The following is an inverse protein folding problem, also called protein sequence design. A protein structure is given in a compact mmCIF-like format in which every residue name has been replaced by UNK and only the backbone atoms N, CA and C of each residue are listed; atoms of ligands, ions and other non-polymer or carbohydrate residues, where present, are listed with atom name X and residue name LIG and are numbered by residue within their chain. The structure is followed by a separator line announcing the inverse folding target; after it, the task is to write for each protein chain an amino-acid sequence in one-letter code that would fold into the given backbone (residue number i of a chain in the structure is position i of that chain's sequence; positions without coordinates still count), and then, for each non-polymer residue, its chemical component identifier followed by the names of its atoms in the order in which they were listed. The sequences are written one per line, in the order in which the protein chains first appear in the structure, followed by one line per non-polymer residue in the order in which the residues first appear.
data_IF_820182393478
#
_entry.id   IF_820182393478
#
_cell.length_a   1.000
_cell.length_b   1.000
_cell.length_c   1.000
_cell.angle_alpha   90.00
_cell.angle_beta   90.00
_cell.angle_gamma   90.00
#
_symmetry.space_group_name_H-M   'P 1'
#
loop_
_entity.id
_entity.type
_entity.pdbx_description
1 polymer ?
#
# COMPACT_ATOMS: atom_id res chain seq x y z
N UNK A 1 -12.37 -21.38 9.57
CA UNK A 1 -12.56 -20.35 9.15
C UNK A 1 -12.02 -20.71 7.79
N UNK A 2 -13.17 -20.00 6.74
CA UNK A 2 -12.82 -20.01 5.17
C UNK A 2 -11.81 -18.88 5.15
N UNK A 3 -10.80 -18.41 3.73
CA UNK A 3 -10.32 -18.00 3.83
C UNK A 3 -11.32 -16.81 2.45
N UNK A 4 -11.64 -15.39 2.51
CA UNK A 4 -12.47 -14.59 1.56
C UNK A 4 -11.64 -13.79 0.80
N UNK A 5 -12.56 -13.75 -0.47
CA UNK A 5 -11.65 -12.59 -1.12
C UNK A 5 -11.13 -11.51 -0.89
N UNK A 6 -11.22 -10.39 0.24
CA UNK A 6 -11.16 -9.25 0.59
C UNK A 6 -10.14 -9.41 1.38
N UNK A 7 -9.75 -10.46 1.95
CA UNK A 7 -8.14 -11.28 2.49
C UNK A 7 -7.16 -11.29 1.61
N UNK A 8 -7.55 -11.27 -0.03
CA UNK A 8 -6.33 -11.51 -0.40
C UNK A 8 -5.73 -10.19 -0.61
N UNK A 9 -5.70 -9.08 -0.81
CA UNK A 9 -4.66 -8.01 -0.88
C UNK A 9 -3.70 -8.22 0.90
N UNK A 10 -4.14 -8.33 2.09
CA UNK A 10 -3.17 -8.20 3.00
C UNK A 10 -2.75 -9.92 3.17
N UNK A 11 -3.16 -10.56 2.71
CA UNK A 11 -2.34 -11.71 2.14
C UNK A 11 -1.09 -11.24 1.35
N UNK A 12 -1.06 -10.28 -0.02
CA UNK A 12 -0.48 -10.92 -0.74
C UNK A 12 1.03 -9.81 -0.75
N UNK A 13 0.21 -8.49 0.08
CA UNK A 13 0.83 -7.13 0.22
C UNK A 13 2.46 -7.32 0.60
N UNK A 14 2.65 -8.81 1.68
CA UNK A 14 4.03 -9.15 2.33
C UNK A 14 5.31 -9.47 1.45
N UNK A 15 4.80 -9.86 -0.24
CA UNK A 15 5.13 -9.98 -1.21
C UNK A 15 6.22 -8.66 -1.54
N UNK A 16 5.50 -7.78 -2.11
CA UNK A 16 5.83 -6.41 -2.75
C UNK A 16 6.34 -5.63 -1.73
N UNK A 17 6.02 -5.92 -0.31
CA UNK A 17 7.04 -5.18 1.09
C UNK A 17 8.27 -5.77 1.52
N UNK A 18 8.24 -7.35 1.26
CA UNK A 18 9.72 -7.45 1.11
C UNK A 18 10.69 -7.36 -0.01
N UNK A 19 9.91 -7.76 -1.01
CA UNK A 19 10.59 -7.76 -2.39
C UNK A 19 11.17 -5.98 -2.85
N UNK A 20 10.49 -5.41 -2.84
CA UNK A 20 10.73 -3.96 -3.16
C UNK A 20 12.54 -3.76 -2.15
N UNK A 21 12.39 -3.75 -0.93
CA UNK A 21 13.71 -3.30 -0.53
C UNK A 21 14.46 -3.75 -0.42
N UNK A 22 14.56 -5.46 -0.88
CA UNK A 22 15.02 -6.59 -0.92
C UNK A 22 16.05 -6.04 -2.48
N UNK A 23 15.06 -6.07 -4.02
CA UNK A 23 15.65 -5.26 -4.84
C UNK A 23 16.51 -4.02 -5.14
N UNK A 24 16.24 -2.90 -4.35
CA UNK A 24 17.12 -2.14 -4.01
C UNK A 24 18.00 -1.81 -3.64
N UNK A 25 18.53 -2.88 -2.38
CA UNK A 25 19.72 -3.67 -2.32
C UNK A 25 20.63 -4.32 -3.01
N UNK A 26 20.58 -5.10 -3.46
CA UNK A 26 20.76 -5.78 -4.46
C UNK A 26 21.23 -5.07 -5.36
N UNK A 27 20.41 -4.31 -5.83
CA UNK A 27 20.98 -3.28 -7.36
C UNK A 27 22.33 -2.34 -6.67
N UNK A 28 21.59 -2.00 -5.80
CA UNK A 28 23.03 -0.86 -5.09
C UNK A 28 24.40 -1.48 -4.81
N UNK A 29 24.55 -2.57 -4.26
CA UNK A 29 25.75 -3.79 -4.21
C UNK A 29 25.72 -4.08 -5.26
N UNK A 30 24.62 -4.54 -6.68
CA UNK A 30 25.71 -4.03 -7.40
C UNK A 30 25.96 -3.03 -8.63
N UNK A 31 25.90 -1.97 -7.94
CA UNK A 31 26.90 -0.70 -8.41
C UNK A 31 27.73 -0.61 -7.99
N UNK A 32 28.02 -1.13 -6.30
CA UNK A 32 29.19 -0.47 -5.96
C UNK A 32 30.53 -1.67 -5.79
N UNK A 33 29.95 -3.32 -6.01
CA UNK A 33 31.14 -4.50 -6.35
C UNK A 33 31.07 -4.65 -7.73
N UNK A 34 30.07 -3.58 -8.99
CA UNK A 34 30.15 -4.12 -10.24
C UNK A 34 30.34 -5.87 -10.62
N UNK A 35 29.65 -6.29 -9.58
CA UNK A 35 29.40 -8.04 -9.55
C UNK A 35 28.26 -8.22 -10.61
N UNK A 36 28.56 -9.00 -11.65
CA UNK A 36 27.66 -9.50 -13.03
C UNK A 36 26.50 -10.23 -12.78
N UNK A 37 26.31 -11.38 -11.56
CA UNK A 37 25.56 -11.67 -10.66
C UNK A 37 24.99 -11.42 -9.63
N UNK A 38 25.24 -10.36 -9.09
CA UNK A 38 24.36 -9.74 -8.44
C UNK A 38 23.51 -8.62 -9.39
N UNK A 39 23.96 -7.91 -10.56
CA UNK A 39 23.30 -7.25 -11.55
C UNK A 39 22.06 -7.92 -12.58
N UNK A 40 22.37 -9.27 -12.40
CA UNK A 40 21.87 -10.25 -13.19
C UNK A 40 20.34 -10.82 -12.08
N UNK A 41 20.77 -10.70 -10.88
CA UNK A 41 19.97 -11.16 -9.47
C UNK A 41 18.53 -9.87 -9.41
N UNK A 42 19.18 -8.63 -9.44
CA UNK A 42 18.39 -6.70 -9.58
C UNK A 42 18.22 -6.96 -10.43
N UNK A 43 18.19 -7.93 -11.80
CA UNK A 43 17.22 -7.44 -13.11
C UNK A 43 15.64 -8.43 -13.00
N UNK A 44 16.30 -9.61 -12.17
CA UNK A 44 15.15 -10.50 -12.19
C UNK A 44 14.01 -10.15 -10.83
N UNK A 45 15.05 -9.72 -9.36
CA UNK A 45 14.27 -9.35 -8.56
C UNK A 45 13.30 -7.64 -9.02
N UNK A 46 13.69 -6.72 -9.96
CA UNK A 46 12.73 -5.81 -10.73
C UNK A 46 11.52 -6.35 -11.45
N UNK A 47 11.41 -7.12 -12.39
CA UNK A 47 10.33 -8.01 -12.69
C UNK A 47 9.62 -8.94 -11.57
N UNK A 48 10.06 -10.05 -11.02
CA UNK A 48 9.41 -9.87 -9.84
C UNK A 48 8.83 -8.98 -8.48
N UNK A 49 9.12 -8.04 -8.08
CA UNK A 49 8.51 -6.68 -7.53
C UNK A 49 7.85 -6.52 -8.60
N UNK A 50 7.79 -5.91 -9.48
CA UNK A 50 6.95 -5.63 -9.99
C UNK A 50 5.36 -6.34 -10.36
N UNK A 51 5.73 -7.63 -10.48
CA UNK A 51 4.72 -8.59 -10.63
C UNK A 51 4.40 -9.12 -9.23
N UNK A 52 4.79 -8.92 -8.24
CA UNK A 52 4.15 -9.21 -7.18
C UNK A 52 2.92 -8.03 -6.60
N UNK A 53 3.73 -6.67 -7.00
CA UNK A 53 2.91 -5.28 -6.47
C UNK A 53 1.41 -5.42 -7.56
N UNK A 54 1.52 -5.68 -8.65
CA UNK A 54 0.74 -6.19 -9.37
C UNK A 54 -0.55 -6.80 -8.84
N UNK A 55 -0.09 -7.95 -8.55
CA UNK A 55 -0.91 -8.73 -8.01
C UNK A 55 -1.40 -8.58 -7.07
N UNK A 56 -0.58 -7.78 -5.70
CA UNK A 56 -1.10 -6.89 -4.47
C UNK A 56 -1.95 -6.09 -4.93
N UNK A 57 -1.60 -5.11 -5.59
CA UNK A 57 -2.76 -4.13 -6.19
C UNK A 57 -3.74 -4.62 -6.83
N UNK A 58 -4.26 -5.62 -7.70
CA UNK A 58 -5.20 -6.45 -8.15
C UNK A 58 -6.18 -6.65 -7.25
N UNK A 59 -5.67 -7.63 -6.37
CA UNK A 59 -6.60 -7.70 -4.71
C UNK A 59 -6.77 -6.59 -3.96
N UNK A 60 -5.94 -5.46 -3.77
CA UNK A 60 -6.52 -4.22 -3.23
C UNK A 60 -7.82 -3.63 -4.29
N UNK A 61 -7.46 -3.45 -5.16
CA UNK A 61 -8.50 -2.90 -6.24
C UNK A 61 -10.12 -4.02 -6.04
N UNK A 62 -10.20 -5.05 -5.75
CA UNK A 62 -10.98 -5.88 -5.54
C UNK A 62 -11.57 -5.60 -4.58
N UNK A 63 -10.57 -5.90 -3.10
CA UNK A 63 -11.04 -6.00 -1.65
C UNK A 63 -11.37 -4.10 -1.53
N UNK A 64 -10.93 -3.43 -1.95
CA UNK A 64 -11.73 -1.80 -2.26
C UNK A 64 -13.37 -1.47 -2.07
N UNK A 65 -13.53 -2.47 -2.70
CA UNK A 65 -15.13 -2.71 -3.30
C UNK A 65 -16.27 -3.46 -2.36
N UNK A 66 -15.35 -3.97 -1.28
CA UNK A 66 -15.75 -4.91 -0.19
C UNK A 66 -15.30 -4.26 0.97
N UNK A 67 -14.96 -3.01 1.26
CA UNK A 67 -14.83 -2.17 2.73
C UNK A 67 -15.63 -0.87 2.38
N UNK A 68 -16.06 -0.55 3.31
CA UNK A 68 -16.99 0.83 3.51
C UNK A 68 -15.74 1.85 4.31
N UNK A 69 -15.66 2.62 3.47
CA UNK A 69 -15.74 4.29 3.74
C UNK A 69 -16.16 5.45 4.40
N UNK A 70 -16.44 5.22 5.24
CA UNK A 70 -17.76 5.87 5.67
C UNK A 70 -17.69 7.63 6.05
N UNK A 71 -16.35 8.21 5.90
CA UNK A 71 -16.28 10.12 5.69
C UNK A 71 -15.46 10.10 4.85
N UNK A 72 -15.09 11.53 4.08
CA UNK A 72 -14.47 11.77 3.43
C UNK A 72 -13.31 11.72 3.49
N UNK A 73 -12.59 12.05 4.46
CA UNK A 73 -11.31 11.59 5.00
C UNK A 73 -10.00 10.42 4.49
N UNK A 74 -10.99 9.21 4.48
CA UNK A 74 -10.92 7.69 4.73
C UNK A 74 -11.16 7.74 3.39
N UNK A 75 -11.85 8.00 2.26
CA UNK A 75 -12.04 8.25 1.22
C UNK A 75 -10.82 8.68 0.12
N UNK A 76 -10.37 10.02 0.84
CA UNK A 76 -9.22 10.33 0.88
C UNK A 76 -8.10 9.59 0.58
N UNK A 77 -7.64 9.20 1.77
CA UNK A 77 -6.40 8.07 2.02
C UNK A 77 -6.65 7.07 1.13
N UNK A 78 -7.73 6.67 0.89
CA UNK A 78 -7.80 5.79 0.21
C UNK A 78 -7.69 5.78 -1.08
N UNK A 79 -7.87 6.84 -1.99
CA UNK A 79 -7.54 7.23 -3.12
C UNK A 79 -5.86 7.57 -3.07
N UNK A 80 -5.08 8.56 -2.15
CA UNK A 80 -3.96 8.28 -2.21
C UNK A 80 -2.73 7.38 -1.92
N UNK A 81 -3.44 6.28 -1.07
CA UNK A 81 -3.13 4.70 -1.32
C UNK A 81 -2.62 4.19 -2.94
N UNK A 82 -4.30 3.95 -3.33
CA UNK A 82 -4.38 3.38 -4.57
C UNK A 82 -3.63 4.41 -5.63
N UNK A 83 -3.57 5.20 -5.57
CA UNK A 83 -2.86 6.16 -6.13
C UNK A 83 -1.52 5.87 -6.79
N UNK A 84 -1.08 5.94 -5.09
CA UNK A 84 0.76 5.71 -4.96
C UNK A 84 1.23 4.34 -5.38
N UNK A 85 0.55 3.64 -5.03
CA UNK A 85 0.79 2.16 -5.32
C UNK A 85 0.76 2.26 -6.65
N UNK A 86 -0.09 2.67 -7.93
CA UNK A 86 -0.26 2.80 -8.92
C UNK A 86 0.96 2.75 -9.71
N UNK A 87 1.42 4.32 -9.29
CA UNK A 87 2.89 5.05 -9.42
C UNK A 87 4.00 3.78 -9.19
N UNK A 88 4.28 3.23 -8.02
CA UNK A 88 4.96 2.74 -7.62
C UNK A 88 4.59 1.38 -8.35
N UNK A 89 4.07 0.47 -9.09
CA UNK A 89 3.87 -0.60 -9.45
C UNK A 89 4.35 -0.07 -11.42
N UNK A 90 3.71 0.61 -11.79
CA UNK A 90 4.31 1.25 -13.08
C UNK A 90 5.41 1.90 -12.93
N UNK A 91 6.18 2.20 -11.89
CA UNK A 91 7.86 2.70 -11.97
C UNK A 91 8.47 1.25 -11.98
N UNK A 92 7.92 0.52 -11.19
CA UNK A 92 8.71 -0.83 -11.22
C UNK A 92 8.54 -1.54 -11.94
N UNK A 93 7.87 -1.58 -13.16
CA UNK A 93 7.45 -2.32 -14.16
C UNK A 93 8.82 -1.31 -15.09
N UNK A 94 8.73 0.09 -15.14
CA UNK A 94 9.33 0.96 -15.89
C UNK A 94 10.89 0.75 -15.79
N UNK A 95 11.44 0.83 -14.53
CA UNK A 95 12.68 0.30 -13.91
C UNK A 95 12.98 -1.35 -14.23
N UNK A 96 12.34 -2.06 -14.63
CA UNK A 96 12.46 -3.70 -14.80
C UNK A 96 13.22 -3.52 -16.19
N UNK A 97 12.25 -2.82 -17.16
CA UNK A 97 12.19 -2.89 -18.25
C UNK A 97 13.43 -2.32 -18.70
N UNK A 98 14.13 -0.82 -18.14
CA UNK A 98 14.77 0.35 -18.57
C UNK A 98 16.15 -0.75 -17.50
N UNK A 99 16.23 -1.73 -16.68
CA UNK A 99 17.25 -2.66 -16.37
C UNK A 99 17.45 -3.64 -17.21
N UNK A 100 16.62 -4.42 -18.09
CA UNK A 100 16.58 -5.55 -18.87
C UNK A 100 18.03 -5.23 -19.73
N UNK A 101 18.23 -4.22 -20.02
CA UNK A 101 19.23 -3.81 -21.28
C UNK A 101 20.50 -3.06 -20.82
N UNK A 102 20.08 -2.73 -19.57
CA UNK A 102 21.44 -1.50 -18.82
C UNK A 102 21.81 -2.44 -17.47
N UNK A 103 23.36 -1.91 -17.21
CA UNK A 103 23.65 -2.39 -16.02
C UNK A 103 22.98 -1.76 -15.02
N UNK A 104 23.32 -1.90 -13.44
CA UNK A 104 22.94 -1.26 -12.13
C UNK A 104 23.47 -0.01 -12.52
N UNK A 105 22.70 1.36 -11.67
CA UNK A 105 23.75 2.09 -11.61
C UNK A 105 23.15 3.24 -10.56
N UNK A 106 23.71 4.14 -10.32
CA UNK A 106 23.32 5.10 -8.92
C UNK A 106 22.03 5.96 -9.08
N UNK A 107 21.68 5.67 -10.78
CA UNK A 107 20.03 6.24 -11.17
C UNK A 107 18.86 5.17 -10.69
N UNK A 108 19.33 3.75 -11.39
CA UNK A 108 18.49 2.72 -10.74
C UNK A 108 18.30 2.54 -9.33
N UNK A 109 19.80 2.68 -8.68
CA UNK A 109 19.46 2.78 -7.13
C UNK A 109 18.80 3.45 -6.45
N UNK A 110 19.01 4.81 -7.08
CA UNK A 110 17.98 6.22 -6.35
C UNK A 110 16.72 5.92 -6.47
N UNK A 111 15.95 5.81 -8.01
CA UNK A 111 15.09 5.40 -8.44
C UNK A 111 14.32 4.47 -7.22
N UNK A 112 14.80 3.38 -7.11
CA UNK A 112 14.52 2.51 -6.03
C UNK A 112 14.81 2.91 -4.71
N UNK A 113 15.25 3.38 -4.18
CA UNK A 113 15.10 4.08 -2.80
C UNK A 113 14.07 5.35 -3.08
N UNK A 114 13.71 5.87 -4.11
CA UNK A 114 12.83 6.80 -3.75
C UNK A 114 11.24 6.23 -3.79
N UNK A 115 11.48 5.08 -5.01
CA UNK A 115 10.06 4.04 -4.43
C UNK A 115 9.53 3.39 -3.14
N UNK A 116 11.07 2.86 -2.58
CA UNK A 116 10.78 2.36 -1.11
C UNK A 116 10.18 3.08 -0.25
N UNK A 117 10.89 4.55 -0.52
CA UNK A 117 10.55 5.66 0.56
C UNK A 117 8.90 6.00 0.59
N UNK A 118 8.72 6.05 -0.72
CA UNK A 118 6.99 6.25 -1.06
C UNK A 118 6.07 4.98 -0.93
N UNK A 119 6.80 3.97 -1.04
CA UNK A 119 6.03 2.37 -0.32
C UNK A 119 5.81 2.54 1.03
N UNK A 120 6.98 2.79 1.76
CA UNK A 120 6.76 3.37 3.11
C UNK A 120 5.50 3.69 3.45
N UNK A 121 5.19 5.14 2.65
CA UNK A 121 4.49 6.05 3.20
C UNK A 121 2.99 5.99 2.49
N UNK A 122 3.06 4.92 1.80
CA UNK A 122 1.93 4.47 1.20
C UNK A 122 1.31 3.28 1.99
N UNK A 123 2.53 2.57 2.43
CA UNK A 123 1.92 1.41 3.81
C UNK A 123 1.34 2.25 4.44
N UNK A 124 2.31 3.38 5.22
CA UNK A 124 1.84 4.10 6.81
C UNK A 124 0.47 4.46 5.97
N UNK A 125 -0.26 4.84 4.93
CA UNK A 125 -1.69 5.49 4.95
C UNK A 125 -2.77 4.18 5.24
N UNK A 126 -2.40 2.72 4.66
CA UNK A 126 -2.93 1.41 4.39
C UNK A 126 -3.03 1.07 5.89
N UNK A 127 -2.00 1.40 6.34
CA UNK A 127 -2.03 1.24 7.98
C UNK A 127 -2.90 2.23 8.83
N UNK A 128 -3.04 3.27 8.60
CA UNK A 128 -3.22 4.41 9.40
C UNK A 128 -5.19 4.33 9.23
N UNK A 129 -5.64 3.85 7.94
CA UNK A 129 -7.05 3.26 7.47
C UNK A 129 -7.64 2.32 7.95
N UNK A 130 -6.63 1.31 8.30
CA UNK A 130 -7.00 0.27 9.09
C UNK A 130 -6.95 0.30 10.79
N UNK A 131 -5.74 0.62 11.16
CA UNK A 131 -5.90 0.82 12.50
C UNK A 131 -6.62 2.07 13.15
N UNK A 132 -6.80 3.17 12.70
CA UNK A 132 -7.13 4.37 12.93
C UNK A 132 -8.76 4.37 12.61
N UNK A 133 -8.92 3.83 11.48
CA UNK A 133 -10.16 4.26 10.89
C UNK A 133 -11.06 2.85 10.92
N UNK A 134 -10.35 1.53 11.17
CA UNK A 134 -11.29 0.25 10.91
C UNK A 134 -11.48 -0.51 9.24
N UNK A 135 -10.97 0.55 8.55
CA UNK A 135 -11.47 0.20 7.34
C UNK A 135 -10.67 -1.61 6.72
N UNK A 136 -12.05 -2.68 6.25
CA UNK A 136 -11.81 -3.67 6.02
C UNK A 136 -11.80 -4.26 7.65
N UNK A 137 -12.22 -3.85 8.52
CA UNK A 137 -12.13 -4.58 9.84
C UNK A 137 -13.48 -5.21 10.01
N UNK A 138 -14.67 -4.02 9.87
CA UNK A 138 -16.25 -4.30 10.11
C UNK A 138 -16.94 -5.28 9.56
N UNK A 139 -16.40 -6.49 8.88
CA UNK A 139 -17.02 -7.40 8.56
C UNK A 139 -17.47 -8.78 9.74
N UNK A 140 -16.97 -8.26 10.54
CA UNK A 140 -16.77 -9.42 11.86
C UNK A 140 -18.49 -9.25 12.49
N UNK A 141 -19.50 -8.29 12.22
CA UNK A 141 -20.54 -8.39 12.57
C UNK A 141 -21.88 -8.76 11.61
N UNK A 142 -21.65 -8.88 10.00
CA UNK A 142 -22.69 -9.38 9.53
C UNK A 142 -23.12 -10.76 9.68
N UNK A 143 -24.65 -11.06 9.42
CA UNK A 143 -24.42 -12.74 9.04
C UNK A 143 -23.94 -13.10 7.38
N UNK A 144 -23.62 -14.40 7.64
CA UNK A 144 -22.53 -15.28 7.25
C UNK A 144 -23.46 -15.60 5.82
N UNK A 145 -24.66 -15.45 5.18
CA UNK A 145 -25.15 -15.12 3.99
C UNK A 145 -24.95 -13.71 3.41
N UNK A 146 -24.65 -12.60 4.47
CA UNK A 146 -24.33 -11.44 4.12
C UNK A 146 -22.98 -11.30 3.37
N UNK A 147 -21.94 -11.52 4.10
CA UNK A 147 -20.67 -11.98 3.58
C UNK A 147 -20.14 -12.61 2.99
N UNK A 148 -20.92 -14.03 2.13
CA UNK A 148 -21.17 -14.68 1.07
C UNK A 148 -21.31 -13.88 -0.32
N UNK A 149 -22.36 -13.11 0.27
CA UNK A 149 -22.59 -12.25 -1.19
C UNK A 149 -21.59 -10.95 -1.32
N UNK A 150 -21.18 -10.86 -0.14
CA UNK A 150 -20.03 -9.43 -0.33
C UNK A 150 -18.77 -9.82 -0.36
N UNK A 151 -18.35 -10.93 0.16
CA UNK A 151 -16.74 -11.52 -0.12
C UNK A 151 -16.61 -12.88 0.08
N UNK A 152 -17.63 -13.70 -1.11
CA UNK A 152 -16.99 -15.13 -1.09
C UNK A 152 -15.87 -15.83 -1.04
N UNK A 153 -16.16 -17.18 -0.36
CA UNK A 153 -15.08 -18.15 -0.18
C UNK A 153 -14.10 -17.90 -1.30
N UNK A 154 -12.59 -17.83 -0.89
CA UNK A 154 -11.41 -17.73 -2.08
C UNK A 154 -11.68 -19.19 -2.57
N UNK A 155 -11.97 -20.22 -2.21
CA UNK A 155 -11.77 -21.57 -3.11
C UNK A 155 -13.42 -21.86 -4.09
N UNK A 156 -14.27 -20.66 -3.50
CA UNK A 156 -15.38 -21.15 -4.72
C UNK A 156 -15.22 -20.37 -5.84
N UNK A 157 -16.65 -21.35 -6.75
CA UNK A 157 -16.30 -21.13 -7.85
C UNK A 157 -16.64 -19.74 -8.28
N UNK A 158 -17.19 -18.81 -7.93
CA UNK A 158 -17.78 -17.58 -7.81
C UNK A 158 -16.00 -16.62 -7.74
N UNK A 159 -15.19 -17.00 -6.78
CA UNK A 159 -14.42 -16.18 -6.40
C UNK A 159 -13.25 -16.09 -7.76
N UNK A 160 -12.65 -15.74 -8.73
CA UNK A 160 -12.36 -15.58 -9.79
C UNK A 160 -13.16 -14.74 -10.49
N UNK A 161 -14.70 -14.46 -10.88
CA UNK A 161 -15.43 -13.91 -11.34
C UNK A 161 -15.45 -12.44 -10.77
N UNK A 162 -15.52 -12.27 -9.10
CA UNK A 162 -15.86 -11.71 -8.32
C UNK A 162 -14.61 -10.80 -8.48
N UNK A 163 -13.15 -11.36 -7.67
CA UNK A 163 -11.95 -10.71 -8.01
C UNK A 163 -12.23 -9.77 -9.25
N UNK A 164 -12.19 -10.31 -10.12
CA UNK A 164 -11.95 -9.70 -11.95
C UNK A 164 -13.16 -8.58 -11.47
N UNK A 165 -14.50 -8.85 -11.75
CA UNK A 165 -15.38 -7.82 -11.60
C UNK A 165 -15.42 -6.64 -10.30
N UNK A 166 -14.43 -6.92 -9.40
CA UNK A 166 -13.94 -6.21 -8.37
C UNK A 166 -13.05 -4.99 -8.53
N UNK A 167 -12.40 -5.96 -9.16
CA UNK A 167 -11.11 -4.81 -9.50
C UNK A 167 -11.08 -4.05 -10.47
N UNK A 168 -11.84 -4.78 -11.43
CA UNK A 168 -12.67 -3.51 -12.51
C UNK A 168 -13.09 -2.28 -12.09
N UNK A 169 -14.12 -2.63 -11.38
CA UNK A 169 -14.83 -1.41 -10.44
C UNK A 169 -13.83 -0.58 -9.88
N UNK A 170 -13.04 -1.18 -8.58
CA UNK A 170 -11.95 -0.18 -8.06
C UNK A 170 -11.24 0.21 -8.45
N UNK A 171 -10.99 -0.26 -9.57
CA UNK A 171 -9.95 0.74 -10.56
C UNK A 171 -10.51 1.93 -11.43
N UNK A 172 -12.17 1.48 -12.19
CA UNK A 172 -12.96 2.75 -12.29
C UNK A 172 -13.26 3.53 -11.05
N UNK A 173 -13.76 3.45 -9.73
CA UNK A 173 -13.66 4.34 -9.17
C UNK A 173 -12.41 5.09 -8.91
N UNK A 174 -11.41 4.33 -8.62
CA UNK A 174 -10.11 5.14 -8.40
C UNK A 174 -9.77 5.89 -9.45
N UNK A 175 -9.50 5.80 -10.63
CA UNK A 175 -9.20 6.34 -11.93
C UNK A 175 -10.33 7.57 -12.56
N UNK A 176 -12.02 7.22 -12.10
CA UNK A 176 -12.74 8.53 -11.84
C UNK A 176 -12.72 9.26 -10.80
N UNK A 177 -12.22 9.11 -9.93
CA UNK A 177 -11.97 9.78 -8.63
C UNK A 177 -10.72 10.71 -8.99
N UNK A 178 -9.55 10.08 -9.06
CA UNK A 178 -8.54 10.64 -9.50
C UNK A 178 -8.68 12.19 -10.61
N UNK A 179 -9.42 11.80 -11.70
CA UNK A 179 -9.89 12.40 -12.74
C UNK A 179 -10.45 13.78 -12.41
N UNK A 180 -11.11 13.71 -11.23
CA UNK A 180 -12.11 14.79 -10.65
C UNK A 180 -11.43 15.46 -9.87
N UNK A 181 -10.12 14.97 -9.00
CA UNK A 181 -9.37 15.47 -8.20
C UNK A 181 -8.58 16.56 -9.16
N UNK A 182 -7.84 15.83 -10.16
CA UNK A 182 -7.35 16.49 -11.24
C UNK A 182 -7.84 17.90 -12.14
N UNK A 183 -8.91 17.54 -12.12
CA UNK A 183 -10.42 18.47 -13.03
C UNK A 183 -10.58 19.36 -11.96
N UNK A 184 -9.94 19.83 -10.86
CA UNK A 184 -10.80 20.47 -9.75
C UNK A 184 -11.98 20.48 -9.22
N UNK A 185 -12.31 19.70 -9.95
CA UNK A 185 -13.71 19.51 -9.70
C UNK A 185 -14.37 18.83 -8.19
N UNK A 186 -13.04 18.03 -7.35
CA UNK A 186 -13.17 17.53 -6.09
C UNK A 186 -12.01 17.73 -5.34
N UNK A 187 -12.23 18.32 -4.28
CA UNK A 187 -10.51 18.86 -3.50
C UNK A 187 -10.30 17.79 -2.59
N UNK A 188 -9.16 17.41 -2.19
CA UNK A 188 -8.91 16.11 -1.33
C UNK A 188 -9.11 17.31 0.36
N UNK A 189 -9.32 16.39 1.68
CA UNK A 189 -8.75 16.66 2.10
C UNK A 189 -7.24 16.92 2.89
N UNK A 190 -6.80 18.06 3.11
CA UNK A 190 -5.57 17.99 3.24
C UNK A 190 -4.89 16.87 4.89
N UNK A 191 -5.75 16.60 5.40
CA UNK A 191 -5.48 15.61 6.57
C UNK A 191 -5.53 14.57 6.00
N UNK A 192 -5.99 14.19 4.82
CA UNK A 192 -5.64 12.94 4.20
C UNK A 192 -4.05 12.44 3.88
N UNK A 193 -3.27 13.38 3.39
CA UNK A 193 -2.19 12.86 3.72
C UNK A 193 -1.06 12.67 5.06
N UNK A 194 -1.86 12.76 6.47
CA UNK A 194 -0.94 12.86 7.64
C UNK A 194 -0.43 13.95 7.91
N UNK A 195 -0.11 15.07 7.02
CA UNK A 195 1.20 16.12 7.71
C UNK A 195 -0.10 16.25 9.13
N UNK A 196 -1.52 16.93 8.89
CA UNK A 196 -2.06 17.51 9.87
C UNK A 196 -2.59 17.14 11.21
N UNK A 197 -2.62 15.50 11.53
CA UNK A 197 -2.77 14.35 12.22
C UNK A 197 -1.34 14.71 13.01
N UNK A 198 -0.09 14.48 12.63
CA UNK A 198 1.23 14.74 13.60
C UNK A 198 1.26 15.77 14.12
N UNK A 199 0.62 16.81 13.17
CA UNK A 199 0.66 18.23 13.87
C UNK A 199 0.09 18.33 15.11
N UNK A 200 -1.23 17.95 15.00
CA UNK A 200 -2.10 18.18 15.77
C UNK A 200 -1.61 17.15 17.21
N UNK A 201 -1.33 16.64 16.93
CA UNK A 201 -1.06 15.11 18.13
C UNK A 201 0.15 15.58 18.48
N UNK A 202 1.21 16.42 18.04
CA UNK A 202 2.32 17.01 18.70
C UNK A 202 1.73 18.36 19.75
N UNK A 203 0.74 18.89 18.68
CA UNK A 203 0.46 20.45 19.72
C UNK A 203 -0.26 19.58 21.02
N UNK A 204 -1.10 18.20 20.85
CA UNK A 204 -1.89 17.53 21.85
C UNK A 204 -1.10 17.19 22.90
N UNK A 205 0.10 17.12 22.89
CA UNK A 205 1.19 16.37 23.75
C UNK A 205 0.90 17.68 24.98
N UNK A 206 0.50 17.02 26.31
CA UNK A 206 1.29 17.76 27.41
C UNK A 206 2.81 18.05 27.42
N UNK A 207 3.18 19.04 27.30
CA UNK A 207 4.27 19.10 27.78
C UNK A 207 4.81 18.29 28.92
N UNK A 208 5.49 17.45 29.11
CA UNK A 208 6.00 16.75 29.91
C UNK A 208 6.93 17.22 30.83
N UNK A 209 6.73 18.11 31.64
CA UNK A 209 7.83 18.70 32.45
C UNK A 209 9.23 17.72 33.36
N UNK A 210 10.40 17.58 33.38
CA UNK A 210 11.17 16.94 34.24
C UNK A 210 10.51 16.63 35.81
N UNK A 211 9.84 17.13 36.23
CA UNK A 211 8.90 17.14 37.35
C UNK A 211 7.95 15.90 36.75
N UNK A 212 7.68 15.78 36.46
CA UNK A 212 6.46 14.92 36.39
C UNK A 212 7.37 13.45 35.93
N UNK A 213 8.23 13.37 35.41
CA UNK A 213 9.42 12.27 35.82
C UNK A 213 9.20 11.48 37.14
N UNK A 214 9.58 12.17 38.23
CA UNK A 214 9.84 11.88 39.25
C UNK A 214 9.09 11.55 40.18
N UNK A 215 7.66 11.45 39.95
CA UNK A 215 6.49 10.63 41.01
C UNK A 215 6.11 9.38 40.43
N UNK A 216 6.37 9.12 39.12
CA UNK A 216 5.84 7.89 38.68
C UNK A 216 6.86 6.62 39.44
N UNK A 217 7.97 6.79 39.40
CA UNK A 217 8.94 5.68 39.89
C UNK A 217 9.06 5.53 41.52
N UNK A 218 8.25 4.57 42.05
CA UNK A 218 7.97 4.08 43.39
C UNK A 218 8.34 2.86 43.03
N UNK A 219 9.40 2.19 43.19
CA UNK A 219 9.88 0.98 43.26
C UNK A 219 8.83 -0.13 44.25
N UNK A 220 8.25 -0.99 43.73
CA UNK A 220 7.98 -2.37 44.59
C UNK A 220 8.64 -3.24 44.85
#
# INVERSE_FOLDING_TARGET
MRIRVHELHPMLIHAPLALLPSTVVVDLTAVFTRDRKLDRAARTLWWTTAGSGLLAGLAGMAASQEVKADNRHTRDMMLLHGLGNVVIVLGAFGVAAWRSSRRASLFSGLLGLGSFAFAAYTGWLGGEMVYSHGVGVKELTMKDSELDQLSPPLASRQAPARILRDAVKGLGWLLGRARRVFTGSEQLDPSAFGVKAVEQRMERQPQVTPSDIRSEFRPV
#
